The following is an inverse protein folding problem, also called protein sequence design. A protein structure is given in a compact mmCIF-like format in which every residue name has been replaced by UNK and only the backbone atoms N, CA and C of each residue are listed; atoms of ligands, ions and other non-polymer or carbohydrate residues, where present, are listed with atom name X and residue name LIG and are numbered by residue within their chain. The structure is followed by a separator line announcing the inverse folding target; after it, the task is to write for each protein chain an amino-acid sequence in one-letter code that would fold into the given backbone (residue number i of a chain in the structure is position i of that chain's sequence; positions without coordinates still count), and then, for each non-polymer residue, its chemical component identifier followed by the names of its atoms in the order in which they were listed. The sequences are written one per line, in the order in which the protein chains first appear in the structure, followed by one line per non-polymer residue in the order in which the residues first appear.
data_IF_913325271733
#
_entry.id   IF_913325271733
#
_cell.length_a   1.000
_cell.length_b   1.000
_cell.length_c   1.000
_cell.angle_alpha   90.00
_cell.angle_beta   90.00
_cell.angle_gamma   90.00
#
_symmetry.space_group_name_H-M   'P 1'
#
loop_
_entity.id
_entity.type
_entity.pdbx_description
1 polymer ?
#
# COMPACT_ATOMS: atom_id res chain seq x y z
N UNK A 1 -30.97 -1.58 8.06
CA UNK A 1 -29.81 -1.05 7.52
C UNK A 1 -28.75 -1.84 9.20
N UNK A 2 -28.03 -2.90 8.90
CA UNK A 2 -27.14 -3.15 9.34
C UNK A 2 -25.80 -2.49 10.06
N UNK A 3 -25.63 -1.66 10.96
CA UNK A 3 -24.71 -0.72 10.83
C UNK A 3 -23.46 -1.91 11.27
N UNK A 4 -22.77 -2.82 10.72
CA UNK A 4 -21.80 -3.71 11.64
C UNK A 4 -20.71 -2.31 11.71
N UNK A 5 -19.66 -2.74 12.77
CA UNK A 5 -18.29 -2.29 13.04
C UNK A 5 -17.35 -1.94 12.43
N UNK A 6 -17.46 -2.79 11.15
CA UNK A 6 -16.82 -2.46 10.12
C UNK A 6 -16.91 -1.21 8.96
N UNK A 7 -18.66 -1.11 8.99
CA UNK A 7 -18.83 0.42 8.49
C UNK A 7 -18.37 1.52 9.40
N UNK A 8 -18.68 1.53 10.26
CA UNK A 8 -18.51 2.65 11.28
C UNK A 8 -17.00 2.62 11.32
N UNK A 9 -16.12 1.46 11.48
CA UNK A 9 -14.41 1.98 10.95
C UNK A 9 -14.11 2.75 9.47
N UNK A 10 -15.00 2.39 8.07
CA UNK A 10 -14.29 3.08 7.58
C UNK A 10 -14.79 4.31 7.30
N UNK A 11 -16.08 4.77 8.30
CA UNK A 11 -16.47 6.19 8.34
C UNK A 11 -15.42 6.83 8.93
N UNK A 12 -14.96 6.44 10.46
CA UNK A 12 -14.11 7.05 10.78
C UNK A 12 -12.42 7.19 9.85
N UNK A 13 -12.17 6.23 8.86
CA UNK A 13 -11.39 6.33 8.43
C UNK A 13 -11.55 7.40 7.07
N UNK A 14 -12.65 7.40 6.72
CA UNK A 14 -13.07 8.86 5.46
C UNK A 14 -12.90 10.16 5.94
N UNK A 15 -13.63 10.00 7.58
CA UNK A 15 -13.37 11.40 8.26
C UNK A 15 -12.04 11.56 8.47
N UNK A 16 -10.89 10.70 9.30
CA UNK A 16 -10.08 10.89 9.19
C UNK A 16 -9.00 11.50 7.41
N UNK A 17 -9.36 10.98 6.78
CA UNK A 17 -9.20 11.36 5.70
C UNK A 17 -9.32 12.48 4.66
N UNK A 18 -10.33 12.78 5.36
CA UNK A 18 -10.44 14.54 4.79
C UNK A 18 -9.90 15.30 5.56
N UNK A 19 -10.22 15.09 7.06
CA UNK A 19 -9.36 16.10 8.13
C UNK A 19 -7.64 15.78 7.81
N UNK A 20 -7.10 14.79 7.07
CA UNK A 20 -5.71 14.34 6.58
C UNK A 20 -4.93 15.27 5.06
N UNK A 21 -6.71 16.00 4.65
CA UNK A 21 -6.19 15.87 2.73
C UNK A 21 -5.99 14.96 2.39
N UNK A 22 -6.03 14.02 2.68
CA UNK A 22 -5.37 12.38 1.83
C UNK A 22 -6.89 11.72 0.97
N UNK A 23 -6.85 12.56 -0.20
CA UNK A 23 -7.45 12.17 -0.98
C UNK A 23 -7.47 10.35 -1.47
N UNK A 24 -6.42 9.59 -1.45
CA UNK A 24 -6.33 8.26 -1.22
C UNK A 24 -6.62 7.49 -0.37
N UNK A 25 -6.80 7.79 1.10
CA UNK A 25 -7.32 7.22 2.25
C UNK A 25 -9.17 7.59 1.61
N UNK A 26 -9.23 8.67 1.48
CA UNK A 26 -10.43 9.34 1.40
C UNK A 26 -11.19 8.32 0.40
N UNK A 27 -10.97 8.18 -0.50
CA UNK A 27 -11.73 7.68 -2.07
C UNK A 27 -11.49 6.13 -1.69
N UNK A 28 -10.09 5.72 -1.28
CA UNK A 28 -10.27 3.81 -0.88
C UNK A 28 -11.29 3.53 0.24
N UNK A 29 -11.23 4.50 1.04
CA UNK A 29 -12.58 3.94 2.23
C UNK A 29 -13.95 4.58 1.87
N UNK A 30 -13.95 5.23 0.74
CA UNK A 30 -15.84 5.39 0.38
C UNK A 30 -16.00 4.60 -0.19
N UNK A 31 -14.69 4.16 -1.53
CA UNK A 31 -15.45 3.17 -2.57
C UNK A 31 -15.57 1.40 -1.53
N UNK A 32 -14.56 1.36 -0.91
CA UNK A 32 -14.72 0.09 0.32
C UNK A 32 -16.00 -0.03 0.99
N UNK A 33 -16.71 1.66 1.55
CA UNK A 33 -17.73 1.41 2.08
C UNK A 33 -19.22 1.24 1.28
N UNK A 34 -18.97 1.95 -0.02
CA UNK A 34 -19.69 1.72 -1.13
C UNK A 34 -20.39 0.45 -1.51
N UNK A 35 -19.05 -0.48 -1.57
CA UNK A 35 -19.06 -1.72 -2.24
C UNK A 35 -19.31 -2.69 -0.97
N UNK A 36 -19.11 -2.27 0.66
CA UNK A 36 -19.84 -3.26 1.54
C UNK A 36 -21.55 -3.03 1.75
N UNK A 37 -21.78 -1.55 1.82
CA UNK A 37 -23.22 -1.26 1.74
C UNK A 37 -24.27 -1.98 0.27
N UNK A 38 -23.68 -1.99 -0.74
CA UNK A 38 -24.54 -2.31 -1.95
C UNK A 38 -24.20 -3.86 -2.41
N UNK A 39 -24.88 -4.31 -3.63
CA UNK A 39 -24.89 -6.08 -4.20
C UNK A 39 -23.30 -6.10 -4.51
N UNK A 40 -22.47 -4.67 -4.35
CA UNK A 40 -21.23 -5.12 -5.07
C UNK A 40 -20.16 -5.50 -3.94
N UNK A 41 -20.47 -6.05 -2.35
CA UNK A 41 -20.22 -7.25 -1.67
C UNK A 41 -19.45 -8.33 -2.11
N UNK A 42 -20.23 -8.77 -3.18
CA UNK A 42 -19.82 -10.10 -4.03
C UNK A 42 -18.56 -9.93 -4.61
N UNK A 43 -17.61 -8.63 -5.54
CA UNK A 43 -17.01 -8.65 -5.82
C UNK A 43 -15.70 -8.18 -4.78
N UNK A 44 -15.55 -8.05 -3.51
CA UNK A 44 -14.49 -7.71 -2.45
C UNK A 44 -13.88 -8.72 -2.41
N UNK A 45 -13.69 -10.38 -2.25
CA UNK A 45 -12.78 -11.24 -2.56
C UNK A 45 -12.02 -11.13 -3.71
N UNK A 46 -13.08 -10.78 -4.75
CA UNK A 46 -12.13 -10.30 -5.95
C UNK A 46 -11.06 -9.52 -5.61
N UNK A 47 -11.20 -8.20 -5.39
CA UNK A 47 -10.67 -7.36 -5.16
C UNK A 47 -9.69 -7.79 -4.20
N UNK A 48 -9.56 -8.21 -2.80
CA UNK A 48 -9.17 -9.07 -1.88
C UNK A 48 -7.67 -9.72 -2.30
N UNK A 49 -8.06 -10.74 -3.57
CA UNK A 49 -7.09 -11.44 -4.07
C UNK A 49 -6.42 -10.90 -5.38
N UNK A 50 -7.15 -9.99 -6.67
CA UNK A 50 -6.14 -9.69 -7.55
C UNK A 50 -5.90 -7.90 -7.08
N UNK A 51 -6.74 -7.01 -6.25
CA UNK A 51 -6.70 -5.64 -6.31
C UNK A 51 -5.14 -5.57 -5.98
N UNK A 52 -4.17 -6.31 -5.03
CA UNK A 52 -2.91 -5.69 -4.98
C UNK A 52 -2.16 -5.86 -6.04
N UNK A 53 -2.06 -6.87 -6.44
CA UNK A 53 -1.15 -7.58 -8.44
C UNK A 53 -1.70 -6.52 -9.23
N UNK A 54 -3.21 -6.14 -9.64
CA UNK A 54 -3.08 -5.12 -10.11
C UNK A 54 -2.76 -3.84 -9.62
N UNK A 55 -2.77 -2.87 -8.42
CA UNK A 55 -2.19 -1.92 -7.94
C UNK A 55 -0.61 -2.33 -8.53
N UNK A 56 -0.14 -2.71 -7.97
CA UNK A 56 1.71 -3.29 -7.70
C UNK A 56 1.61 -2.92 -9.29
N UNK A 57 1.18 -3.73 -10.58
CA UNK A 57 1.55 -3.37 -11.75
C UNK A 57 0.55 -1.76 -12.24
N UNK A 58 0.01 -1.25 -12.10
CA UNK A 58 -0.10 0.39 -12.43
C UNK A 58 0.97 1.13 -12.05
N UNK A 59 1.36 0.50 -10.62
CA UNK A 59 2.44 1.78 -9.76
C UNK A 59 3.77 1.48 -10.71
N UNK A 60 4.01 -0.13 -11.38
CA UNK A 60 5.05 -0.26 -11.83
C UNK A 60 4.67 0.50 -13.36
N UNK A 61 4.09 0.32 -14.01
CA UNK A 61 3.85 1.33 -15.13
C UNK A 61 4.14 2.74 -14.87
N UNK A 62 3.63 3.23 -13.74
CA UNK A 62 3.62 5.00 -13.39
C UNK A 62 4.79 4.96 -13.35
N UNK A 63 5.92 4.33 -12.75
CA UNK A 63 7.06 4.52 -12.57
C UNK A 63 7.96 4.34 -13.63
N UNK A 64 7.15 3.40 -14.62
CA UNK A 64 8.47 3.33 -16.47
C UNK A 64 8.15 4.69 -16.87
N UNK A 65 6.88 5.01 -17.03
CA UNK A 65 6.19 5.72 -17.81
C UNK A 65 7.25 6.87 -18.19
N UNK A 66 7.63 7.47 -17.17
CA UNK A 66 8.87 8.57 -17.55
C UNK A 66 10.14 8.11 -18.34
N UNK A 67 10.49 6.96 -18.32
CA UNK A 67 11.74 5.95 -19.47
C UNK A 67 11.11 6.59 -20.67
N UNK A 68 9.55 6.18 -21.03
CA UNK A 68 9.18 6.29 -22.61
C UNK A 68 8.60 7.63 -22.62
N UNK A 69 8.14 8.66 -21.71
CA UNK A 69 8.59 9.61 -22.32
C UNK A 69 9.45 10.18 -22.41
N UNK A 70 10.85 9.81 -22.46
CA UNK A 70 12.09 10.50 -22.65
C UNK A 70 12.32 11.16 -21.67
N UNK A 71 11.91 11.53 -20.13
CA UNK A 71 12.23 12.32 -18.94
C UNK A 71 13.40 12.05 -18.34
N UNK A 72 13.56 10.49 -18.26
CA UNK A 72 14.60 10.06 -17.54
C UNK A 72 15.14 9.03 -18.78
N UNK A 73 17.04 9.77 -18.71
CA UNK A 73 17.81 8.94 -20.07
C UNK A 73 18.70 7.62 -19.08
N UNK A 74 18.68 6.22 -19.65
CA UNK A 74 19.40 5.43 -19.03
C UNK A 74 20.90 5.82 -18.79
N UNK A 75 21.28 6.00 -17.80
CA UNK A 75 22.52 6.16 -17.53
C UNK A 75 23.64 5.66 -18.18
N UNK A 76 24.68 6.37 -18.39
CA UNK A 76 25.76 5.14 -19.32
C UNK A 76 26.93 4.05 -18.25
N UNK A 77 27.12 3.29 -18.56
CA UNK A 77 27.59 2.47 -17.87
C UNK A 77 28.68 2.70 -16.64
N UNK A 78 29.22 4.05 -16.75
CA UNK A 78 30.20 4.58 -15.59
C UNK A 78 29.30 5.21 -14.56
N UNK A 79 27.84 5.47 -15.12
CA UNK A 79 27.02 6.65 -14.40
C UNK A 79 26.68 5.28 -13.02
N UNK A 80 26.75 4.25 -13.19
CA UNK A 80 26.15 3.09 -12.44
C UNK A 80 27.51 2.86 -11.35
N UNK A 81 28.68 3.30 -11.67
CA UNK A 81 29.89 3.37 -10.69
C UNK A 81 29.88 4.73 -9.66
N UNK A 82 28.51 5.24 -9.67
CA UNK A 82 28.47 6.75 -8.87
C UNK A 82 28.51 5.67 -7.45
N UNK A 83 28.42 6.23 -6.36
CA UNK A 83 27.90 5.76 -4.71
C UNK A 83 26.69 6.34 -5.35
N UNK A 84 26.43 7.12 -5.64
CA UNK A 84 24.82 7.59 -5.13
C UNK A 84 23.95 6.36 -6.07
N UNK A 85 24.47 5.92 -7.07
CA UNK A 85 23.58 5.05 -7.99
C UNK A 85 23.81 3.57 -7.19
N UNK A 86 24.81 3.08 -7.00
CA UNK A 86 24.79 1.62 -5.92
C UNK A 86 24.23 1.76 -5.06
N UNK A 87 23.92 2.60 -3.84
CA UNK A 87 23.06 3.01 -2.92
C UNK A 87 21.90 2.93 -3.57
N UNK A 88 21.03 3.17 -3.76
CA UNK A 88 19.75 3.65 -4.95
C UNK A 88 19.41 1.95 -5.19
N UNK A 89 19.79 1.55 -5.86
CA UNK A 89 19.31 0.20 -6.80
C UNK A 89 19.95 -0.79 -4.88
N UNK A 90 20.65 -0.84 -4.27
CA UNK A 90 21.23 -1.64 -3.00
C UNK A 90 19.62 -1.13 -1.95
N UNK A 91 19.20 -0.05 -1.73
CA UNK A 91 18.27 0.46 -0.98
C UNK A 91 17.09 -0.62 -1.88
N UNK A 92 16.90 -0.36 -2.70
CA UNK A 92 15.63 -0.59 -3.62
C UNK A 92 15.60 -2.27 -3.49
N UNK A 93 16.64 -2.69 -4.13
CA UNK A 93 16.69 -4.54 -3.77
C UNK A 93 16.16 -4.72 -2.35
N UNK A 94 16.75 -4.24 -1.13
CA UNK A 94 16.44 -4.56 0.12
C UNK A 94 14.87 -4.20 0.45
N UNK A 95 14.54 -3.17 0.30
CA UNK A 95 12.45 -2.55 0.05
C UNK A 95 12.02 -3.64 -0.71
N UNK A 96 12.21 -3.75 -1.74
CA UNK A 96 11.55 -5.11 -2.80
C UNK A 96 11.30 -6.66 -1.84
N UNK A 97 12.53 -6.26 -1.36
CA UNK A 97 12.73 -7.67 -0.72
C UNK A 97 11.95 -8.05 0.54
N UNK A 98 11.72 -7.26 1.98
CA UNK A 98 11.33 -6.79 2.87
C UNK A 98 9.51 -6.61 2.44
N UNK A 99 9.24 -5.73 1.15
CA UNK A 99 7.81 -5.84 0.75
C UNK A 99 7.17 -7.43 0.17
N UNK A 100 8.02 -7.93 -0.23
CA UNK A 100 7.86 -9.54 -0.95
C UNK A 100 7.56 -10.15 0.60
N UNK A 101 8.26 -10.04 1.51
CA UNK A 101 7.68 -10.96 2.79
C UNK A 101 6.90 -10.76 3.47
N UNK A 102 6.49 -9.77 3.17
CA UNK A 102 4.91 -9.15 3.84
C UNK A 102 3.36 -9.43 3.35
N UNK A 103 3.71 -10.00 1.83
CA UNK A 103 2.58 -10.89 1.32
C UNK A 103 1.88 -11.48 1.76
N UNK A 104 2.76 -12.75 2.06
CA UNK A 104 2.08 -14.11 3.07
C UNK A 104 1.51 -13.85 4.49
N UNK A 105 2.20 -12.45 5.01
CA UNK A 105 1.82 -12.40 6.85
C UNK A 105 -0.06 -11.62 6.07
N UNK A 106 -0.30 -11.02 5.28
CA UNK A 106 -1.57 -10.13 5.39
C UNK A 106 -2.57 -11.20 4.84
N UNK A 107 -2.26 -12.25 4.40
CA UNK A 107 -3.30 -13.69 4.32
C UNK A 107 -2.89 -14.50 5.82
N UNK A 108 -2.09 -14.69 5.82
CA UNK A 108 -2.18 -15.91 7.34
C UNK A 108 -2.37 -14.93 8.45
N UNK A 109 -2.36 -13.54 8.92
CA UNK A 109 -2.53 -12.74 9.99
C UNK A 109 -3.71 -11.86 10.08
N UNK A 110 -5.08 -11.61 9.87
CA UNK A 110 -5.81 -11.16 9.32
C UNK A 110 -5.53 -9.92 10.87
N UNK A 111 -5.42 -10.43 11.80
CA UNK A 111 -5.57 -9.26 13.05
C UNK A 111 -4.20 -8.32 12.83
N UNK A 112 -3.21 -8.75 12.86
CA UNK A 112 -2.31 -7.92 12.97
C UNK A 112 -1.93 -6.77 11.29
N UNK A 113 -2.49 -7.20 10.26
CA UNK A 113 -3.20 -6.12 8.95
C UNK A 113 -4.25 -4.65 10.01
N UNK A 114 -4.75 -5.67 10.51
CA UNK A 114 -5.71 -4.65 10.81
C UNK A 114 -5.19 -3.56 11.45
N UNK A 115 -4.21 -3.89 12.56
CA UNK A 115 -3.23 -2.99 13.34
C UNK A 115 -2.11 -2.62 12.57
N UNK A 116 -1.90 -3.03 11.10
CA UNK A 116 -1.10 -2.15 10.64
C UNK A 116 -1.43 -1.06 9.85
N UNK A 117 -3.26 -1.33 9.46
CA UNK A 117 -3.71 -0.67 8.71
C UNK A 117 -4.31 0.52 9.50
N UNK A 118 -4.67 0.72 10.79
CA UNK A 118 -5.22 1.72 11.88
C UNK A 118 -3.71 2.61 11.90
N UNK A 119 -2.25 1.72 12.11
CA UNK A 119 -1.14 2.43 12.28
C UNK A 119 -0.84 3.15 11.29
N UNK A 120 -0.66 2.91 9.72
CA UNK A 120 -0.48 3.44 8.94
C UNK A 120 -1.61 4.40 8.26
N UNK A 121 -2.77 4.56 8.60
CA UNK A 121 -3.86 5.46 8.55
C UNK A 121 -3.55 6.33 9.54
N UNK A 122 -3.44 6.41 10.50
CA UNK A 122 -2.69 7.59 12.14
C UNK A 122 -1.53 8.19 11.32
N UNK A 123 -0.14 7.21 10.64
CA UNK A 123 0.93 7.79 10.46
C UNK A 123 0.73 9.25 9.10
N UNK A 124 -0.35 8.44 8.12
CA UNK A 124 -0.53 9.02 6.81
C UNK A 124 -1.38 10.70 7.32
N UNK A 125 -2.18 10.09 8.19
CA UNK A 125 -3.22 11.58 8.88
C UNK A 125 -2.67 12.36 9.91
N UNK A 126 -1.29 11.98 10.66
CA UNK A 126 -0.73 12.89 11.41
C UNK A 126 0.48 13.57 11.02
N UNK A 127 1.19 12.62 9.87
CA UNK A 127 2.38 12.89 9.80
C UNK A 127 2.81 13.21 7.93
N UNK A 128 1.35 13.39 7.00
CA UNK A 128 1.24 13.58 5.87
C UNK A 128 2.23 12.62 5.12
N UNK A 129 2.26 11.44 5.68
CA UNK A 129 2.41 10.55 4.52
C UNK A 129 1.56 10.14 3.15
N UNK A 130 1.84 9.18 2.32
CA UNK A 130 1.11 8.18 1.50
C UNK A 130 0.64 7.20 1.72
N UNK A 131 -0.53 6.73 1.85
CA UNK A 131 -0.81 5.36 1.97
C UNK A 131 -0.43 4.48 0.82
N UNK A 132 0.73 3.60 0.94
CA UNK A 132 1.38 2.98 0.42
C UNK A 132 0.87 1.21 0.43
N UNK A 133 -0.59 1.21 1.10
CA UNK A 133 -1.02 0.09 1.95
C UNK A 133 -0.12 -0.74 2.82
N UNK A 134 -0.29 -1.58 3.16
CA UNK A 134 0.16 -2.37 4.54
C UNK A 134 1.64 -3.28 4.22
N UNK A 135 1.55 -3.41 2.85
CA UNK A 135 2.80 -4.28 2.31
C UNK A 135 4.12 -4.12 2.60
N UNK A 136 4.65 -3.00 2.97
CA UNK A 136 5.83 -3.01 3.42
C UNK A 136 6.24 -2.84 5.09
N UNK A 137 5.06 -2.27 5.59
CA UNK A 137 4.94 -2.73 7.12
C UNK A 137 4.91 -4.13 7.83
N UNK A 138 4.19 -4.60 6.70
CA UNK A 138 3.71 -6.05 7.20
C UNK A 138 4.88 -6.98 6.87
N UNK A 139 6.22 -6.27 5.77
CA UNK A 139 7.35 -6.84 5.05
C UNK A 139 8.08 -6.56 6.24
N UNK A 140 7.93 -5.39 6.95
CA UNK A 140 9.09 -4.91 8.18
C UNK A 140 8.71 -5.73 9.76
N UNK A 141 7.24 -5.66 9.87
CA UNK A 141 6.73 -6.65 10.85
C UNK A 141 7.27 -8.56 11.03
N UNK A 142 7.31 -8.31 9.57
CA UNK A 142 7.37 -10.22 9.88
C UNK A 142 8.75 -10.31 10.17
N UNK A 143 9.70 -9.45 10.46
CA UNK A 143 11.55 -9.42 10.85
C UNK A 143 11.12 -9.65 12.26
N UNK A 144 10.23 -8.83 12.90
CA UNK A 144 9.98 -8.51 14.56
C UNK A 144 8.91 -10.02 15.14
N UNK A 145 7.92 -10.41 14.33
CA UNK A 145 7.08 -11.95 14.59
C UNK A 145 7.61 -13.01 14.67
N UNK A 146 8.42 -13.02 13.92
CA UNK A 146 9.38 -14.45 13.33
C UNK A 146 8.83 -14.73 12.73
N UNK A 147 9.47 -16.09 11.96
CA UNK A 147 9.08 -16.86 10.78
C UNK A 147 7.61 -16.98 11.18
N UNK A 148 6.60 -17.11 10.49
CA UNK A 148 5.06 -17.85 9.88
C UNK A 148 5.90 -18.78 9.71
#
# INVERSE_FOLDING_TARGET
MNVSFVSLFLVALIFLGVISQNNSITISATILLLMQQTALAQFVPLVEKHGLNIGIIILTVSVLSPLVSGRIQIPSAAGFLNLKMAAAVSVGIFVAWIAGRGVPLMGQQPVLMTGLLIGTVIGVAFMGGIPVGPLIAAGILSFVVGKV
#
